data_IF_567549658781
#
_entry.id   IF_567549658781
#
_cell.length_a   1.000
_cell.length_b   1.000
_cell.length_c   1.000
_cell.angle_alpha   90.00
_cell.angle_beta   90.00
_cell.angle_gamma   90.00
#
_symmetry.space_group_name_H-M   'P 1'
#
loop_
_entity.id
_entity.type
_entity.pdbx_description
1 polymer ?
#
# COMPACT_ATOMS: atom_id res chain seq x y z
N UNK A 1 -14.17 28.20 32.50
CA UNK A 1 -15.58 27.72 32.15
C UNK A 1 -14.78 27.53 30.18
N UNK A 2 -13.68 26.60 30.26
CA UNK A 2 -13.15 25.88 29.48
C UNK A 2 -14.24 25.88 27.86
N UNK A 3 -14.24 26.45 26.92
CA UNK A 3 -14.92 25.69 26.16
C UNK A 3 -14.88 24.03 25.12
N UNK A 4 -15.54 23.19 25.36
CA UNK A 4 -15.50 21.92 24.88
C UNK A 4 -14.94 22.12 23.12
N UNK A 5 -13.86 21.54 22.73
CA UNK A 5 -13.51 21.59 21.41
C UNK A 5 -14.93 20.86 20.55
N UNK A 6 -14.79 21.94 19.58
CA UNK A 6 -16.18 21.49 18.53
C UNK A 6 -15.88 19.61 17.89
N UNK A 7 -17.31 19.10 17.88
CA UNK A 7 -16.90 17.69 17.02
C UNK A 7 -16.24 18.60 15.64
N UNK A 8 -15.17 17.27 15.40
CA UNK A 8 -14.65 17.48 14.10
C UNK A 8 -16.00 17.04 13.40
N UNK A 9 -16.59 17.76 12.01
CA UNK A 9 -17.00 17.36 11.35
C UNK A 9 -16.97 16.06 10.40
N UNK A 10 -16.81 15.02 9.50
CA UNK A 10 -16.49 14.17 8.96
C UNK A 10 -15.41 14.57 8.38
N UNK A 11 -14.71 13.83 8.17
CA UNK A 11 -13.35 14.18 7.03
C UNK A 11 -13.67 14.70 5.73
N UNK A 12 -13.42 14.90 5.02
CA UNK A 12 -13.72 15.24 3.79
C UNK A 12 -12.56 13.80 2.85
N UNK A 13 -13.50 13.45 2.05
CA UNK A 13 -12.96 12.33 1.25
C UNK A 13 -11.46 12.07 1.09
N UNK A 14 -10.09 11.48 0.63
CA UNK A 14 -9.31 11.99 0.79
C UNK A 14 -9.16 12.06 -0.98
N UNK A 15 -8.01 12.76 -1.30
CA UNK A 15 -7.78 13.03 -3.08
C UNK A 15 -6.41 13.17 -3.02
N UNK A 16 -5.30 13.39 -4.34
CA UNK A 16 -4.08 13.18 -4.55
C UNK A 16 -3.54 14.05 -4.01
N UNK A 17 -4.33 15.29 -3.96
CA UNK A 17 -3.74 16.57 -3.20
C UNK A 17 -3.17 15.93 -2.11
N UNK A 18 -3.77 15.70 -1.17
CA UNK A 18 -3.63 14.76 0.22
C UNK A 18 -2.44 13.80 0.24
N UNK A 19 -1.57 13.54 -0.39
CA UNK A 19 -0.70 12.66 -0.60
C UNK A 19 0.71 13.07 -1.31
N UNK A 20 0.53 14.21 -2.11
CA UNK A 20 1.35 14.87 -2.45
C UNK A 20 2.75 14.41 -1.67
N UNK A 21 3.19 14.97 -0.69
CA UNK A 21 4.14 14.61 0.51
C UNK A 21 5.16 13.09 0.28
N UNK A 22 4.18 11.94 -0.79
CA UNK A 22 5.11 11.15 -1.26
C UNK A 22 6.24 11.48 -1.81
N UNK A 23 6.24 11.86 -2.71
CA UNK A 23 6.85 12.84 -3.93
C UNK A 23 7.91 13.04 -3.40
N UNK A 24 7.75 13.99 -2.46
CA UNK A 24 9.58 14.65 -1.44
C UNK A 24 9.97 13.62 -0.35
N UNK A 25 9.53 12.06 -0.54
CA UNK A 25 9.89 11.29 0.35
C UNK A 25 11.06 10.51 0.34
N UNK A 26 12.39 11.12 0.60
CA UNK A 26 13.35 9.90 0.14
C UNK A 26 13.59 8.92 0.34
N UNK A 27 13.40 8.16 1.28
CA UNK A 27 13.41 6.86 1.45
C UNK A 27 12.35 6.26 0.67
N UNK A 28 11.30 6.53 0.00
CA UNK A 28 10.82 6.14 -1.05
C UNK A 28 10.94 5.94 -2.78
N UNK A 29 12.08 6.97 -2.83
CA UNK A 29 12.16 7.64 -4.20
C UNK A 29 12.71 5.89 -4.98
N UNK A 30 13.40 5.21 -4.24
CA UNK A 30 13.40 4.47 -5.36
C UNK A 30 12.64 3.67 -5.85
N UNK A 31 11.29 3.17 -5.28
CA UNK A 31 10.22 2.71 -5.48
C UNK A 31 9.86 1.85 -4.13
N UNK A 32 8.75 1.23 -4.38
CA UNK A 32 7.96 0.53 -3.01
C UNK A 32 7.05 -0.61 -3.70
N UNK A 33 7.00 -1.45 -2.46
CA UNK A 33 4.90 -2.07 -2.64
C UNK A 33 4.68 -2.16 -1.16
N UNK A 34 3.69 -1.23 -0.98
CA UNK A 34 2.79 -1.01 -0.11
C UNK A 34 1.70 -2.59 0.05
N UNK A 35 1.40 -3.46 0.56
CA UNK A 35 0.41 -4.30 0.12
C UNK A 35 -1.12 -4.67 2.20
N UNK A 36 -1.47 -3.53 1.65
CA UNK A 36 -2.92 -3.53 2.63
C UNK A 36 -3.66 -5.22 3.02
N UNK A 37 -3.56 -5.73 4.00
CA UNK A 37 -4.06 -7.01 4.07
C UNK A 37 -5.37 -7.12 5.33
N UNK A 38 -6.50 -7.34 4.94
CA UNK A 38 -7.63 -6.96 6.19
C UNK A 38 -7.63 -7.96 6.85
N UNK A 39 -8.19 -7.98 8.15
CA UNK A 39 -8.75 -8.60 9.51
C UNK A 39 -7.15 -9.63 9.70
N UNK A 40 -5.88 -9.78 9.14
CA UNK A 40 -4.98 -10.59 9.36
C UNK A 40 -4.22 -9.98 10.41
N UNK A 41 -3.84 -10.86 11.40
CA UNK A 41 -2.73 -10.02 12.27
C UNK A 41 -1.34 -10.62 11.70
N UNK A 42 -0.27 -9.82 12.09
CA UNK A 42 1.25 -10.23 11.39
C UNK A 42 1.12 -11.57 11.34
N UNK A 43 1.30 -12.24 12.19
CA UNK A 43 1.66 -13.83 11.88
C UNK A 43 0.75 -14.42 10.96
N UNK A 44 -0.52 -14.48 11.12
CA UNK A 44 -1.06 -14.96 9.83
C UNK A 44 -0.68 -14.35 8.13
N UNK A 45 -0.39 -13.47 8.12
CA UNK A 45 0.37 -12.43 7.02
C UNK A 45 1.81 -13.46 6.64
N UNK A 46 2.48 -13.49 7.95
CA UNK A 46 3.63 -14.40 7.52
C UNK A 46 3.69 -15.72 7.17
N UNK A 47 3.01 -16.36 7.87
CA UNK A 47 2.44 -17.71 7.32
C UNK A 47 1.70 -17.72 5.98
N UNK A 48 0.68 -17.04 5.55
CA UNK A 48 0.32 -16.91 3.94
C UNK A 48 1.39 -16.71 3.15
N UNK A 49 2.31 -16.19 3.51
CA UNK A 49 3.55 -16.10 2.27
C UNK A 49 4.44 -16.86 2.82
N UNK A 50 4.29 -17.91 3.69
CA UNK A 50 5.79 -18.88 3.69
C UNK A 50 7.12 -18.26 4.38
N UNK A 51 6.96 -17.28 5.08
CA UNK A 51 7.82 -15.92 5.43
C UNK A 51 7.90 -16.08 6.46
N UNK A 52 9.70 -15.69 6.86
CA UNK A 52 10.45 -15.70 8.31
C UNK A 52 10.75 -15.04 8.42
N UNK A 53 10.37 -14.49 9.62
CA UNK A 53 10.30 -13.33 10.78
C UNK A 53 12.60 -13.40 10.91
N UNK A 54 12.99 -12.13 10.74
CA UNK A 54 14.37 -12.45 10.80
C UNK A 54 14.67 -11.52 12.35
N UNK A 55 13.62 -10.31 12.16
CA UNK A 55 13.93 -8.95 13.45
C UNK A 55 12.86 -8.35 13.47
N UNK A 56 12.49 -7.73 14.59
CA UNK A 56 11.66 -5.92 14.70
C UNK A 56 12.85 -4.96 14.67
N UNK A 57 12.26 -4.32 13.77
CA UNK A 57 12.81 -2.93 12.97
C UNK A 57 12.19 -1.80 12.98
N UNK A 58 12.33 -0.73 13.04
CA UNK A 58 11.83 0.92 12.69
C UNK A 58 12.12 0.89 11.38
N UNK A 59 10.84 2.05 11.43
CA UNK A 59 11.26 2.32 9.55
C UNK A 59 12.56 2.42 8.87
N UNK A 60 13.57 3.48 9.40
CA UNK A 60 14.74 3.67 9.21
C UNK A 60 15.63 2.40 8.46
N UNK A 61 15.27 1.39 9.34
CA UNK A 61 16.36 0.21 9.31
C UNK A 61 15.48 -0.68 7.99
N UNK A 62 14.24 -0.84 7.87
CA UNK A 62 13.04 -0.90 6.80
C UNK A 62 13.67 -0.70 5.46
N UNK A 63 14.08 0.63 5.64
CA UNK A 63 14.03 0.98 4.12
C UNK A 63 14.65 2.07 4.13
N UNK A 64 15.45 2.59 2.62
CA UNK A 64 16.74 3.15 2.38
C UNK A 64 18.27 2.41 2.05
N UNK A 65 19.06 2.47 2.67
CA UNK A 65 20.70 1.68 2.73
C UNK A 65 20.40 0.58 3.63
N UNK A 66 19.48 0.56 4.34
CA UNK A 66 18.96 -0.86 5.23
C UNK A 66 19.15 -1.92 3.63
N UNK A 67 19.28 -3.24 4.27
CA UNK A 67 19.49 -4.93 3.96
C UNK A 67 18.75 -5.12 2.81
N UNK A 68 17.33 -4.28 2.54
CA UNK A 68 16.99 -5.46 1.68
C UNK A 68 16.89 -5.45 0.17
N UNK A 69 18.25 -5.15 -0.34
CA UNK A 69 18.49 -5.32 -1.71
C UNK A 69 19.98 -5.26 -1.99
N UNK A 70 20.87 -6.36 -2.22
CA UNK A 70 21.38 -6.87 -3.19
C UNK A 70 22.36 -8.33 -3.47
N UNK A 71 21.79 -8.73 -4.55
CA UNK A 71 22.21 -10.16 -5.19
C UNK A 71 21.59 -11.09 -5.16
N UNK A 72 20.27 -11.65 -4.35
CA UNK A 72 19.74 -12.79 -4.53
C UNK A 72 18.09 -12.66 -5.09
N UNK A 73 18.00 -12.86 -6.57
CA UNK A 73 16.48 -12.71 -6.99
C UNK A 73 15.79 -13.46 -6.55
N UNK A 74 16.00 -14.39 -5.86
CA UNK A 74 15.32 -15.37 -5.27
C UNK A 74 14.38 -15.32 -4.09
N UNK A 75 14.99 -13.98 -3.13
CA UNK A 75 14.51 -13.66 -1.77
C UNK A 75 14.31 -12.40 -1.54
N UNK A 76 12.92 -12.34 -1.07
CA UNK A 76 12.22 -10.71 -0.85
C UNK A 76 12.72 -10.14 0.89
N UNK A 77 12.75 -9.02 0.78
CA UNK A 77 12.68 -8.78 2.06
C UNK A 77 11.89 -7.52 2.59
N UNK A 78 10.80 -7.30 3.74
CA UNK A 78 9.81 -6.62 3.96
C UNK A 78 9.82 -6.50 5.16
N UNK A 79 9.12 -5.38 5.63
CA UNK A 79 8.22 -5.38 7.05
C UNK A 79 6.96 -5.84 7.20
N UNK A 80 6.41 -6.35 8.14
CA UNK A 80 5.02 -6.19 8.31
C UNK A 80 4.52 -5.96 9.62
N UNK A 81 3.45 -4.83 9.89
CA UNK A 81 2.93 -4.33 10.69
C UNK A 81 1.53 -3.86 10.69
N UNK A 82 0.71 -3.84 12.50
CA UNK A 82 -0.39 -3.45 12.12
C UNK A 82 -0.57 -2.21 12.31
N UNK A 83 -1.42 -1.75 11.57
CA UNK A 83 -2.28 -0.53 11.13
C UNK A 83 -3.52 -0.44 11.95
N UNK A 84 -4.16 0.56 11.44
CA UNK A 84 -5.74 1.18 12.00
C UNK A 84 -6.39 -0.08 11.50
N UNK A 85 -7.99 0.57 11.74
CA UNK A 85 -9.27 0.24 11.59
C UNK A 85 -9.37 -1.47 10.54
N UNK A 86 -8.31 -2.66 11.16
CA UNK A 86 -8.87 -4.12 10.96
C UNK A 86 -7.56 -4.24 9.81
N UNK A 87 -6.54 -3.33 9.38
CA UNK A 87 -5.30 -3.63 8.47
C UNK A 87 -4.01 -4.20 8.91
N UNK A 88 -3.85 -4.97 8.53
CA UNK A 88 -2.24 -5.01 8.55
C UNK A 88 -1.51 -4.74 7.21
N UNK A 89 -0.31 -4.17 7.53
CA UNK A 89 0.64 -3.81 6.10
C UNK A 89 1.65 -4.01 6.27
N UNK A 90 1.92 -4.62 4.61
CA UNK A 90 3.20 -5.36 4.35
C UNK A 90 3.71 -4.30 3.44
N UNK A 91 5.18 -4.15 3.99
CA UNK A 91 6.00 -3.00 3.32
C UNK A 91 7.12 -3.64 2.66
N UNK A 92 7.73 -3.79 1.48
CA UNK A 92 8.98 -3.33 0.80
C UNK A 92 9.67 -2.64 0.00
N UNK A 93 10.89 -2.07 0.26
CA UNK A 93 11.38 -0.61 -0.13
C UNK A 93 12.35 -1.19 -1.65
N UNK A 94 11.82 -0.74 -2.52
CA UNK A 94 12.52 -1.28 -3.79
C UNK A 94 12.84 -2.41 -4.38
N UNK A 95 11.21 -2.88 -3.91
CA UNK A 95 10.85 -4.12 -4.22
C UNK A 95 9.35 -4.55 -4.83
N UNK A 96 8.94 -5.71 -5.49
CA UNK A 96 7.61 -5.87 -6.30
C UNK A 96 6.69 -6.71 -6.07
N UNK A 97 6.81 -7.27 -4.83
CA UNK A 97 6.04 -8.06 -3.54
C UNK A 97 4.98 -8.28 -4.30
N UNK A 98 4.13 -6.61 -4.12
CA UNK A 98 3.09 -6.43 -4.40
C UNK A 98 2.63 -6.69 -5.89
N UNK A 99 3.72 -6.96 -6.77
CA UNK A 99 3.14 -7.62 -8.36
C UNK A 99 3.12 -8.55 -8.69
N UNK A 100 3.26 -10.09 -7.49
CA UNK A 100 3.99 -10.77 -7.23
C UNK A 100 2.33 -12.02 -6.98
N UNK A 101 1.41 -12.50 -7.73
CA UNK A 101 0.13 -12.89 -7.81
C UNK A 101 -0.03 -14.31 -7.07
N UNK A 102 1.37 -14.55 -6.98
CA UNK A 102 1.60 -16.42 -6.06
C UNK A 102 1.52 -15.99 -4.82
N UNK A 103 1.93 -14.48 -4.27
CA UNK A 103 1.77 -14.08 -3.44
C UNK A 103 0.56 -13.48 -2.52
N UNK A 104 0.29 -12.59 -3.59
CA UNK A 104 -0.88 -11.72 -2.98
C UNK A 104 -2.44 -12.68 -3.39
N UNK A 105 -2.72 -13.55 -3.89
CA UNK A 105 -3.71 -14.67 -4.15
C UNK A 105 -3.88 -15.19 -2.51
N UNK A 106 -2.82 -16.20 -1.65
CA UNK A 106 -2.73 -16.55 -0.47
C UNK A 106 -3.29 -15.75 0.63
N UNK A 107 -2.70 -14.75 0.67
CA UNK A 107 -3.11 -13.64 1.32
C UNK A 107 -4.76 -13.24 1.36
N UNK A 108 -5.04 -13.05 0.26
CA UNK A 108 -6.60 -12.54 0.15
C UNK A 108 -7.33 -13.57 0.35
N UNK A 109 -7.27 -14.88 0.90
CA UNK A 109 -7.98 -16.09 0.93
C UNK A 109 -9.33 -15.82 2.07
N UNK A 110 -10.15 -15.55 1.66
CA UNK A 110 -11.49 -15.04 2.77
C UNK A 110 -11.17 -13.44 3.32
N UNK A 111 -10.60 -13.13 2.72
CA UNK A 111 -10.28 -11.49 2.99
C UNK A 111 -10.34 -10.51 1.54
N UNK A 112 -9.86 -9.32 2.16
CA UNK A 112 -9.79 -8.14 0.70
C UNK A 112 -8.11 -7.88 0.94
N UNK A 113 -7.28 -7.54 -0.35
CA UNK A 113 -5.79 -7.25 0.14
C UNK A 113 -6.13 -6.30 -0.95
N UNK A 114 -5.16 -5.08 -0.88
CA UNK A 114 -4.76 -4.51 -1.92
C UNK A 114 -3.20 -3.97 -1.92
N UNK A 115 -2.64 -4.06 -3.22
CA UNK A 115 -1.53 -3.95 -3.08
C UNK A 115 -1.26 -2.72 -4.52
N UNK A 116 -0.45 -1.59 -4.01
CA UNK A 116 0.64 -0.68 -4.80
C UNK A 116 1.68 -0.69 -4.92
N UNK A 117 2.12 -0.99 -5.92
CA UNK A 117 3.49 -1.37 -6.45
C UNK A 117 3.82 0.20 -6.96
N UNK A 118 5.12 0.72 -6.99
CA UNK A 118 5.74 1.85 -7.65
C UNK A 118 7.15 1.87 -8.38
N UNK A 119 7.34 1.34 -9.24
CA UNK A 119 9.01 1.29 -9.57
C UNK A 119 9.74 2.76 -9.30
N UNK A 120 11.01 2.43 -9.71
CA UNK A 120 11.73 3.43 -9.57
C UNK A 120 11.57 4.84 -10.88
N UNK A 121 10.97 4.30 -12.24
CA UNK A 121 10.28 4.74 -13.45
C UNK A 121 9.21 5.05 -13.27
N UNK A 122 8.94 5.56 -12.00
CA UNK A 122 6.87 5.45 -11.83
C UNK A 122 6.09 4.32 -12.50
N UNK A 123 6.35 3.72 -13.14
CA UNK A 123 5.26 2.49 -13.70
C UNK A 123 4.89 1.69 -12.59
N UNK A 124 4.07 1.58 -12.27
CA UNK A 124 3.32 1.01 -11.13
C UNK A 124 2.07 -0.75 -11.25
N UNK A 125 1.36 -0.62 -10.39
CA UNK A 125 0.05 -1.83 -10.05
C UNK A 125 -0.56 -0.83 -8.99
N UNK A 126 -1.91 -0.78 -8.91
CA UNK A 126 -2.99 -0.78 -8.29
C UNK A 126 -3.67 -2.39 -8.30
N UNK A 127 -3.61 -2.91 -7.30
CA UNK A 127 -4.81 -4.21 -7.29
C UNK A 127 -5.39 -4.25 -6.33
N UNK A 128 -6.22 -4.79 -6.50
CA UNK A 128 -7.12 -5.26 -5.28
C UNK A 128 -7.85 -6.46 -5.45
N UNK A 129 -7.64 -7.62 -4.43
CA UNK A 129 -8.02 -8.72 -4.70
C UNK A 129 -9.00 -8.98 -3.17
N UNK A 130 -10.57 -9.52 -3.34
CA UNK A 130 -11.09 -10.06 -2.33
C UNK A 130 -11.26 -11.62 -2.74
N UNK A 131 -11.05 -12.42 -1.88
CA UNK A 131 -11.07 -13.85 -1.60
C UNK A 131 -10.44 -14.72 -3.22
N UNK A 132 -9.28 -14.43 -3.25
CA UNK A 132 -8.27 -14.35 -4.37
C UNK A 132 -9.23 -14.40 -5.37
N UNK A 133 -10.06 -13.47 -5.92
CA UNK A 133 -10.51 -12.71 -7.39
C UNK A 133 -10.21 -10.98 -7.02
N UNK A 134 -9.97 -10.89 -8.65
CA UNK A 134 -9.81 -9.92 -9.00
C UNK A 134 -10.81 -8.64 -8.80
N UNK A 135 -10.63 -8.07 -8.10
CA UNK A 135 -11.62 -7.05 -8.17
C UNK A 135 -11.55 -5.56 -9.08
N UNK A 136 -10.05 -4.87 -8.83
CA UNK A 136 -9.40 -3.80 -9.79
C UNK A 136 -7.86 -4.45 -9.95
N UNK A 137 -7.60 -4.10 -11.52
CA UNK A 137 -5.99 -4.25 -11.82
C UNK A 137 -5.45 -2.98 -12.83
N UNK A 138 -5.03 -1.75 -12.44
CA UNK A 138 -3.82 -1.29 -13.63
C UNK A 138 -2.78 -1.12 -12.87
N UNK A 139 -2.29 0.12 -14.03
CA UNK A 139 -1.07 1.03 -13.43
C UNK A 139 -1.57 2.05 -13.43
N UNK A 140 -1.23 2.84 -12.70
CA UNK A 140 -1.55 3.91 -11.73
C UNK A 140 -1.39 5.44 -13.23
N UNK A 141 -0.13 4.98 -13.80
CA UNK A 141 0.29 5.98 -14.33
C UNK A 141 0.08 5.72 -15.94
N UNK A 142 0.13 4.45 -16.36
CA UNK A 142 0.19 4.27 -18.03
C UNK A 142 -1.19 3.47 -18.71
N UNK A 143 -2.04 3.21 -17.47
CA UNK A 143 -3.21 2.44 -18.10
C UNK A 143 -4.19 2.82 -17.18
N UNK A 144 -5.75 2.67 -17.99
CA UNK A 144 -6.57 2.34 -17.34
C UNK A 144 -7.25 1.56 -16.81
N UNK A 145 -8.21 1.11 -15.50
CA UNK A 145 -8.61 0.28 -14.98
C UNK A 145 -8.84 -1.00 -15.92
N UNK A 146 -8.38 -2.19 -15.96
CA UNK A 146 -9.03 -3.22 -16.75
C UNK A 146 -10.38 -3.99 -16.24
N UNK A 147 -10.91 -4.08 -16.98
CA UNK A 147 -12.32 -4.84 -16.75
C UNK A 147 -11.68 -6.23 -15.34
N UNK A 148 -12.66 -6.17 -14.66
CA UNK A 148 -12.80 -7.17 -13.23
C UNK A 148 -13.71 -6.30 -12.54
N UNK A 149 -14.26 -7.34 -11.50
CA UNK A 149 -15.25 -7.43 -10.79
C UNK A 149 -15.77 -6.56 -10.62
N UNK A 150 -15.24 -5.41 -10.03
CA UNK A 150 -15.85 -4.02 -9.51
C UNK A 150 -15.49 -2.89 -9.58
N UNK A 151 -14.63 -3.37 -11.26
CA UNK A 151 -13.72 -1.66 -12.11
C UNK A 151 -14.93 -1.21 -12.31
N UNK A 152 -16.28 -1.55 -12.84
CA UNK A 152 -17.30 -0.40 -12.98
C UNK A 152 -17.87 0.45 -11.97
N UNK A 153 -18.26 -0.58 -10.98
CA UNK A 153 -18.32 0.41 -9.66
C UNK A 153 -17.52 1.23 -9.17
N UNK A 154 -16.51 1.04 -8.85
CA UNK A 154 -15.43 1.69 -8.27
C UNK A 154 -14.90 2.80 -9.38
N UNK A 155 -15.35 3.17 -10.45
CA UNK A 155 -15.37 4.09 -11.46
C UNK A 155 -15.63 5.69 -10.99
N UNK A 156 -16.58 6.00 -10.38
CA UNK A 156 -16.58 7.20 -9.58
C UNK A 156 -15.55 7.51 -8.68
N UNK A 157 -15.42 6.52 -7.80
CA UNK A 157 -14.44 6.57 -6.79
C UNK A 157 -12.96 6.76 -7.38
N UNK A 158 -12.90 5.80 -8.76
CA UNK A 158 -11.36 6.40 -9.06
C UNK A 158 -11.12 7.44 -9.60
N UNK A 159 -12.12 7.93 -10.68
CA UNK A 159 -11.65 9.24 -11.10
C UNK A 159 -12.47 10.57 -9.88
N UNK A 160 -12.69 10.57 -9.08
CA UNK A 160 -12.74 11.19 -7.43
C UNK A 160 -11.74 11.29 -6.49
N UNK A 161 -10.65 10.71 -7.07
CA UNK A 161 -9.34 10.57 -5.96
C UNK A 161 -8.86 11.69 -6.99
N UNK A 162 -8.61 11.54 -8.71
CA UNK A 162 -8.26 12.58 -9.24
C UNK A 162 -7.51 11.28 -10.48
N UNK A 163 -7.93 10.62 -10.52
CA UNK A 163 -7.26 9.67 -11.54
C UNK A 163 -7.65 9.74 -13.45
N UNK A 164 -7.25 10.14 -14.24
CA UNK A 164 -7.53 11.11 -15.49
C UNK A 164 -7.39 12.09 -15.73
N UNK A 165 -7.03 13.15 -14.38
CA UNK A 165 -6.84 14.55 -14.19
C UNK A 165 -5.48 15.15 -14.20
N UNK A 166 -4.55 14.58 -14.53
CA UNK A 166 -3.18 14.34 -14.97
C UNK A 166 -2.16 13.33 -15.28
N UNK A 167 -1.03 13.01 -15.89
CA UNK A 167 -0.21 12.53 -16.47
C UNK A 167 0.89 12.43 -15.19
N UNK A 168 1.00 13.42 -14.38
CA UNK A 168 2.21 13.92 -13.66
C UNK A 168 1.97 12.31 -13.01
N UNK A 169 3.48 11.91 -12.84
CA UNK A 169 3.81 10.67 -12.20
C UNK A 169 3.77 10.61 -10.77
N UNK A 170 3.83 11.60 -10.02
CA UNK A 170 3.83 11.87 -8.84
C UNK A 170 2.41 12.22 -8.41
N UNK A 171 1.62 12.64 -9.17
CA UNK A 171 0.33 12.81 -8.89
C UNK A 171 -0.77 11.30 -9.09
N UNK A 172 -0.16 10.12 -9.72
CA UNK A 172 -0.52 9.12 -10.45
C UNK A 172 -0.75 8.61 -8.79
N UNK A 173 0.27 9.03 -8.50
CA UNK A 173 1.07 7.94 -7.42
C UNK A 173 0.37 8.86 -5.62
N UNK A 174 0.17 9.45 -5.61
CA UNK A 174 -0.69 10.42 -4.66
C UNK A 174 -2.14 10.04 -5.12
N UNK A 175 -2.94 9.85 -6.34
CA UNK A 175 -3.82 9.26 -6.60
C UNK A 175 -4.27 7.85 -6.11
N UNK A 176 -3.65 6.97 -6.28
CA UNK A 176 -3.40 5.75 -5.48
C UNK A 176 -3.56 5.92 -4.58
N UNK A 177 -2.49 6.64 -3.57
CA UNK A 177 -2.72 6.67 -1.91
C UNK A 177 -4.18 6.70 -1.26
N UNK A 178 -4.77 7.83 -2.50
CA UNK A 178 -5.63 8.18 -1.48
C UNK A 178 -7.19 7.39 -2.44
N UNK A 179 -6.96 6.85 -3.72
CA UNK A 179 -7.94 5.91 -3.13
C UNK A 179 -7.64 4.75 -2.69
N UNK A 180 -6.48 4.01 -2.21
CA UNK A 180 -6.58 2.90 -0.58
C UNK A 180 -6.85 3.82 0.37
N UNK A 181 -6.94 4.74 1.11
CA UNK A 181 -7.40 5.48 1.86
C UNK A 181 -9.04 5.38 1.98
N UNK A 182 -9.50 5.83 0.58
CA UNK A 182 -10.80 5.47 0.73
C UNK A 182 -11.81 4.21 0.68
N UNK A 183 -10.46 2.99 0.28
CA UNK A 183 -10.95 1.78 0.03
C UNK A 183 -10.88 1.38 1.91
N UNK A 184 -9.57 1.44 2.41
CA UNK A 184 -9.46 0.79 3.50
C UNK A 184 -9.95 1.92 4.72
N UNK A 185 -10.39 2.81 4.83
CA UNK A 185 -10.65 3.95 5.93
C UNK A 185 -9.28 4.36 6.51
N UNK A 186 -8.50 3.99 5.96
CA UNK A 186 -6.55 4.46 6.91
C UNK A 186 -6.06 4.89 6.01
N UNK A 187 -6.01 6.35 6.84
CA UNK A 187 -5.15 7.45 5.90
C UNK A 187 -3.72 7.45 6.01
N UNK A 188 -2.91 7.22 4.79
CA UNK A 188 -1.29 6.76 4.98
C UNK A 188 -0.44 7.67 5.46
N UNK A 189 0.21 8.43 6.94
CA UNK A 189 0.53 9.68 6.89
C UNK A 189 2.74 9.37 7.03
N UNK A 190 3.40 9.75 7.17
CA UNK A 190 4.60 9.35 6.98
C UNK A 190 4.71 9.06 8.95
N UNK A 191 4.23 10.08 9.83
CA UNK A 191 4.00 9.65 10.99
C UNK A 191 3.61 7.86 11.38
N UNK A 192 2.26 7.27 10.75
CA UNK A 192 2.19 6.00 10.47
C UNK A 192 2.98 5.26 10.77
N UNK A 193 4.40 5.68 9.49
CA UNK A 193 5.08 4.50 8.66
C UNK A 193 6.44 4.73 10.04
N UNK A 194 6.66 6.22 10.30
CA UNK A 194 7.40 6.03 11.52
C UNK A 194 7.67 5.87 12.79
N UNK A 195 6.33 5.87 13.43
CA UNK A 195 5.88 5.44 14.77
C UNK A 195 5.89 4.15 15.24
N UNK A 196 5.99 2.87 13.84
CA UNK A 196 5.58 1.74 14.49
C UNK A 196 6.78 0.65 14.22
N UNK A 197 6.78 -0.49 14.83
CA UNK A 197 8.29 -1.62 14.57
C UNK A 197 7.50 -2.33 13.61
N UNK A 198 7.87 -2.83 12.88
CA UNK A 198 8.50 -4.04 11.83
C UNK A 198 8.58 -5.28 12.04
N UNK A 199 8.41 -6.14 11.65
CA UNK A 199 8.50 -7.85 11.70
C UNK A 199 9.13 -7.50 10.49
N UNK A 200 10.51 -7.81 10.18
CA UNK A 200 11.16 -8.07 9.17
C UNK A 200 11.31 -8.99 8.62
N UNK A 201 10.92 -9.64 7.25
CA UNK A 201 11.22 -10.90 7.11
C UNK A 201 11.26 -11.06 5.68
N UNK A 202 11.66 -12.72 5.56
CA UNK A 202 12.03 -12.90 3.86
C UNK A 202 11.81 -14.18 3.45
N UNK A 203 11.03 -13.85 2.46
CA UNK A 203 10.42 -15.44 1.30
C UNK A 203 11.44 -15.19 0.12
#
# INVERSE_FOLDING_TARGET
>A
MTAAPEPSGPARPAVAADYRWFASNADLSKGFSFVWVKGLQTGEVLDRLGAKELERVYWKQLVGSGDGQRGNPGRRFFGVTRIDDGWTLVVEDNGALGTTESLLRPLSSGTTVISHYRASNHRGRLLMLTDRGVDLDFDPLTAPPRPARRTSELASVISAVGFGSSTDPDYCTAAAFALTERLTGVRMTEALLTSKTYRFSAV
#
